data_IF_647896925750
#
_entry.id   IF_647896925750
#
_cell.length_a   1.000
_cell.length_b   1.000
_cell.length_c   1.000
_cell.angle_alpha   90.00
_cell.angle_beta   90.00
_cell.angle_gamma   90.00
#
_symmetry.space_group_name_H-M   'P 1'
#
loop_
_entity.id
_entity.type
_entity.pdbx_description
1 polymer ?
#
# COMPACT_ATOMS: atom_id res chain seq x y z
N UNK A 1 -4.78 -5.07 17.71
CA UNK A 1 -4.36 -4.11 16.74
C UNK A 1 -3.67 -5.34 15.37
N UNK A 2 -4.09 -4.96 14.08
CA UNK A 2 -3.42 -5.83 13.32
C UNK A 2 -1.93 -5.59 13.06
N UNK A 3 -1.28 -6.37 12.79
CA UNK A 3 0.25 -7.28 12.37
C UNK A 3 0.23 -6.71 10.88
N UNK A 4 1.34 -6.45 10.41
CA UNK A 4 1.76 -5.93 8.94
C UNK A 4 1.55 -7.03 8.25
N UNK A 5 2.08 -8.46 8.86
CA UNK A 5 1.26 -9.61 7.97
C UNK A 5 0.23 -10.35 7.79
N UNK A 6 -0.73 -9.54 8.97
CA UNK A 6 -2.08 -10.07 8.86
C UNK A 6 -3.04 -9.02 7.88
N UNK A 7 -2.64 -7.59 8.29
CA UNK A 7 -2.92 -6.98 6.85
C UNK A 7 -2.51 -6.92 5.51
N UNK A 8 -1.58 -7.07 5.18
CA UNK A 8 -1.22 -7.59 4.07
C UNK A 8 -1.79 -9.05 3.45
N UNK A 9 -2.29 -9.99 4.34
CA UNK A 9 -2.90 -11.57 3.87
C UNK A 9 -4.50 -11.36 3.91
N UNK A 10 -4.60 -10.17 4.87
CA UNK A 10 -6.45 -9.82 4.59
C UNK A 10 -6.41 -9.02 3.26
N UNK A 11 -5.74 -7.80 2.55
CA UNK A 11 -5.55 -7.54 1.69
C UNK A 11 -5.62 -8.49 0.42
N UNK A 12 -4.38 -9.22 0.14
CA UNK A 12 -4.41 -10.16 -0.69
C UNK A 12 -5.38 -10.75 -1.48
N UNK A 13 -6.47 -11.44 0.14
CA UNK A 13 -7.23 -12.21 0.12
C UNK A 13 -8.64 -11.54 -0.53
N UNK A 14 -8.55 -10.06 -0.36
CA UNK A 14 -9.64 -9.38 -0.35
C UNK A 14 -9.80 -8.76 -2.25
N UNK A 15 -7.95 -8.81 -2.47
CA UNK A 15 -7.89 -8.46 -3.60
C UNK A 15 -8.40 -9.27 -5.23
N UNK A 16 -7.94 -10.92 -4.50
CA UNK A 16 -8.20 -11.97 -5.16
C UNK A 16 -9.74 -11.99 -4.97
N UNK A 17 -10.17 -12.22 -4.25
CA UNK A 17 -12.01 -12.13 -4.44
C UNK A 17 -12.71 -11.54 -4.93
N UNK A 18 -12.28 -10.57 -5.44
CA UNK A 18 -12.78 -8.73 -5.37
C UNK A 18 -12.82 -8.91 -6.81
N UNK A 19 -11.03 -8.58 -7.10
CA UNK A 19 -10.65 -7.99 -8.49
C UNK A 19 -10.04 -9.51 -9.42
N UNK A 20 -10.25 -8.95 -10.93
CA UNK A 20 -9.85 -10.02 -12.09
C UNK A 20 -8.62 -9.47 -12.17
N UNK A 21 -7.34 -9.46 -11.19
CA UNK A 21 -6.24 -9.27 -11.26
C UNK A 21 -4.80 -10.21 -10.71
N UNK A 22 -4.11 -10.02 -11.36
CA UNK A 22 -2.64 -10.74 -10.77
C UNK A 22 -2.07 -10.05 -9.65
N UNK A 23 -2.37 -10.46 -8.56
CA UNK A 23 -1.76 -10.10 -6.69
C UNK A 23 -0.59 -10.78 -6.33
N UNK A 24 0.51 -9.99 -6.39
CA UNK A 24 1.68 -10.86 -5.60
C UNK A 24 2.08 -10.25 -4.41
N UNK A 25 2.74 -11.16 -3.82
CA UNK A 25 3.23 -10.22 -2.34
C UNK A 25 4.82 -10.77 -2.60
N UNK A 26 5.45 -9.49 -2.26
CA UNK A 26 6.89 -10.02 -2.74
C UNK A 26 7.28 -10.21 -1.07
N UNK A 27 8.32 -11.11 -0.79
CA UNK A 27 8.95 -11.49 0.31
C UNK A 27 10.22 -11.55 0.18
N UNK A 28 11.16 -11.20 -1.13
CA UNK A 28 12.19 -11.64 -1.60
C UNK A 28 13.66 -10.93 -0.68
N UNK A 29 13.89 -11.51 0.45
CA UNK A 29 14.94 -11.28 1.10
C UNK A 29 16.90 -10.59 0.02
N UNK A 30 16.58 -11.17 -0.64
CA UNK A 30 18.20 -10.81 -1.63
C UNK A 30 17.59 -9.52 -2.36
N UNK A 31 16.57 -9.53 -2.56
CA UNK A 31 16.44 -7.77 -3.51
C UNK A 31 15.45 -6.89 -2.48
N UNK A 32 16.53 -6.07 -2.52
CA UNK A 32 16.19 -4.60 -1.78
C UNK A 32 15.34 -3.98 -2.20
N UNK A 33 14.77 -3.09 -1.04
CA UNK A 33 13.73 -2.23 -2.00
C UNK A 33 12.60 -2.61 -2.58
N UNK A 34 12.06 -3.61 -2.94
CA UNK A 34 10.74 -4.09 -3.76
C UNK A 34 9.68 -4.11 -2.58
N UNK A 35 8.76 -3.05 -3.11
CA UNK A 35 7.32 -3.06 -2.15
C UNK A 35 6.85 -4.82 -2.57
N UNK A 36 6.11 -4.15 -0.90
CA UNK A 36 5.41 -5.44 -0.77
C UNK A 36 4.54 -6.62 -1.46
N UNK A 37 3.49 -5.79 -2.55
CA UNK A 37 2.54 -5.91 -2.84
C UNK A 37 2.80 -5.51 -4.33
N UNK A 38 2.46 -6.54 -5.22
CA UNK A 38 2.28 -5.40 -6.81
C UNK A 38 0.79 -6.18 -6.66
N UNK A 39 0.02 -5.24 -7.98
CA UNK A 39 -1.15 -5.56 -8.59
C UNK A 39 -1.21 -5.66 -9.88
N UNK A 40 -1.90 -6.44 -10.79
CA UNK A 40 -1.29 -6.19 -12.32
C UNK A 40 -2.32 -6.66 -12.67
N UNK A 41 -3.18 -5.73 -13.27
CA UNK A 41 -4.59 -5.64 -13.94
C UNK A 41 -5.00 -4.43 -15.20
N UNK A 42 -5.71 -4.80 -16.23
CA UNK A 42 -6.08 -4.14 -17.71
C UNK A 42 -4.29 -3.71 -18.04
N UNK A 43 -3.31 -5.14 -18.32
CA UNK A 43 -2.33 -4.45 -18.75
C UNK A 43 -1.29 -3.20 -18.14
N UNK A 44 -1.37 -3.12 -16.33
CA UNK A 44 -0.52 -2.28 -16.10
C UNK A 44 -0.42 -2.82 -14.82
N UNK A 45 0.28 -2.85 -13.80
CA UNK A 45 1.09 -2.83 -12.68
C UNK A 45 1.60 -1.97 -11.18
N UNK A 46 0.60 -1.70 -10.74
CA UNK A 46 0.54 -0.94 -9.54
C UNK A 46 1.40 -1.60 -8.04
N UNK A 47 1.96 -0.68 -7.28
CA UNK A 47 2.92 -1.08 -6.55
C UNK A 47 2.55 -0.56 -5.56
N UNK A 48 2.90 -1.44 -4.13
CA UNK A 48 1.63 -0.77 -2.74
C UNK A 48 2.70 -1.67 -1.69
N UNK A 49 3.24 -0.97 -1.02
CA UNK A 49 3.65 -1.13 0.25
C UNK A 49 2.71 -0.67 2.01
N UNK A 50 3.19 -1.53 2.59
CA UNK A 50 2.00 -1.63 4.16
C UNK A 50 2.37 -1.28 5.05
N UNK A 51 2.24 -0.19 5.29
CA UNK A 51 2.62 0.24 6.67
C UNK A 51 1.97 0.32 7.81
N UNK A 52 2.16 0.04 9.17
CA UNK A 52 1.11 0.40 10.64
C UNK A 52 2.17 1.86 10.45
N UNK A 53 1.39 2.39 11.06
CA UNK A 53 2.00 3.71 11.61
C UNK A 53 2.04 4.04 12.50
N UNK A 54 3.56 3.86 13.63
CA UNK A 54 4.26 3.84 14.49
C UNK A 54 4.13 5.86 14.80
N UNK A 55 5.05 6.47 15.88
CA UNK A 55 5.04 7.98 16.12
C UNK A 55 5.74 8.13 15.02
N UNK A 56 6.80 7.52 14.21
CA UNK A 56 7.72 7.93 13.21
C UNK A 56 7.43 6.72 12.50
N UNK A 57 7.38 6.52 11.21
CA UNK A 57 7.15 5.84 9.93
C UNK A 57 8.68 6.27 9.26
N UNK A 58 9.64 5.02 10.08
CA UNK A 58 10.81 5.24 8.71
C UNK A 58 10.95 4.27 7.70
N UNK A 59 11.23 4.42 6.70
CA UNK A 59 11.23 4.10 5.25
C UNK A 59 13.08 3.86 5.10
N UNK A 60 13.43 2.73 5.08
CA UNK A 60 14.71 2.03 4.68
C UNK A 60 15.09 3.01 3.04
N UNK A 61 16.11 4.19 3.13
CA UNK A 61 16.50 4.87 2.14
C UNK A 61 16.65 4.15 0.66
N UNK A 62 16.48 2.97 0.38
CA UNK A 62 16.61 1.89 -0.58
C UNK A 62 15.22 1.47 -0.78
N UNK A 63 14.70 1.29 -0.27
CA UNK A 63 12.71 1.30 -0.72
C UNK A 63 12.09 2.84 -0.91
N UNK A 64 13.05 3.61 -0.02
CA UNK A 64 11.78 4.55 -0.10
C UNK A 64 12.38 5.37 -1.70
N UNK A 65 13.79 5.35 -2.20
CA UNK A 65 14.35 5.46 -3.35
C UNK A 65 13.76 4.87 -4.52
N UNK A 66 13.20 3.20 -4.30
CA UNK A 66 12.27 2.36 -5.31
C UNK A 66 11.04 2.80 -5.61
N UNK A 67 10.30 3.14 -4.38
CA UNK A 67 9.03 3.85 -4.06
C UNK A 67 8.57 4.97 -5.28
N UNK A 68 9.72 5.88 -4.89
CA UNK A 68 9.88 7.04 -5.87
C UNK A 68 10.20 7.10 -7.55
N UNK A 69 10.75 5.96 -7.94
CA UNK A 69 11.41 5.49 -8.59
C UNK A 69 9.98 4.82 -9.78
N UNK A 70 9.08 3.97 -8.82
CA UNK A 70 7.93 3.33 -9.31
C UNK A 70 6.78 4.27 -9.57
N UNK A 71 6.76 5.39 -8.71
CA UNK A 71 5.79 6.44 -8.79
C UNK A 71 5.99 7.02 -10.01
N UNK A 72 7.80 7.56 -10.03
CA UNK A 72 7.72 8.25 -11.54
C UNK A 72 7.37 7.36 -12.82
N UNK A 73 7.90 6.38 -13.04
CA UNK A 73 7.40 5.44 -14.27
C UNK A 73 5.98 4.71 -14.02
N UNK A 74 5.43 4.48 -13.17
CA UNK A 74 3.77 4.09 -13.11
C UNK A 74 3.26 4.52 -12.14
N UNK A 75 2.78 3.32 -10.97
CA UNK A 75 2.28 4.02 -9.89
C UNK A 75 2.55 2.98 -8.74
N UNK A 76 2.92 3.94 -7.58
CA UNK A 76 3.53 3.35 -6.54
C UNK A 76 2.82 3.99 -5.27
N UNK A 77 2.69 3.51 -4.31
CA UNK A 77 1.52 4.22 -3.07
C UNK A 77 2.24 3.37 -1.65
N UNK A 78 2.41 3.89 -0.65
CA UNK A 78 1.97 3.03 1.06
C UNK A 78 0.55 3.19 0.91
N UNK A 79 0.54 2.59 1.70
CA UNK A 79 -0.63 2.05 2.36
C UNK A 79 -0.70 2.39 3.78
N UNK A 80 -0.93 3.14 4.40
CA UNK A 80 -0.34 3.03 6.25
C UNK A 80 -1.69 3.21 6.39
N UNK A 81 -1.79 2.39 7.99
CA UNK A 81 -3.11 2.25 8.87
C UNK A 81 -2.31 3.09 9.70
N UNK A 82 -2.87 3.57 10.90
CA UNK A 82 -3.43 4.05 11.89
C UNK A 82 -4.59 3.64 13.26
N UNK A 83 -3.97 4.10 14.16
CA UNK A 83 -4.73 3.61 15.17
C UNK A 83 -4.45 4.78 16.08
N UNK A 84 -4.92 5.94 16.52
CA UNK A 84 -4.44 6.77 17.70
C UNK A 84 -5.93 7.01 18.97
N UNK A 85 -5.89 6.41 19.74
CA UNK A 85 -6.93 6.84 21.29
C UNK A 85 -8.17 6.40 20.48
N UNK A 86 -8.07 5.31 19.66
CA UNK A 86 -8.95 4.52 19.65
C UNK A 86 -10.18 5.50 18.11
N UNK A 87 -9.64 6.15 17.65
CA UNK A 87 -9.53 6.56 16.52
C UNK A 87 -8.49 5.79 15.26
N UNK A 88 -9.34 5.14 14.48
CA UNK A 88 -8.67 4.50 13.18
C UNK A 88 -8.38 4.77 11.67
N UNK A 89 -7.33 4.85 11.00
CA UNK A 89 -7.63 5.72 9.80
C UNK A 89 -6.71 4.99 8.99
N UNK A 90 -7.19 4.74 7.54
CA UNK A 90 -6.06 4.25 6.79
C UNK A 90 -5.75 5.25 5.55
N UNK A 91 -4.68 5.43 5.25
CA UNK A 91 -3.97 6.35 4.41
C UNK A 91 -3.33 5.53 3.17
N UNK A 92 -3.61 6.22 1.53
CA UNK A 92 -2.75 6.40 0.58
C UNK A 92 -2.22 7.66 0.62
N UNK A 93 -0.74 7.24 0.48
CA UNK A 93 0.33 8.29 -0.08
C UNK A 93 1.58 8.45 -0.63
N UNK A 94 1.26 9.27 -1.00
CA UNK A 94 2.10 9.14 -2.22
C UNK A 94 3.71 9.25 -2.03
N UNK A 95 4.46 8.42 -2.39
CA UNK A 95 6.20 8.41 -1.63
C UNK A 95 6.71 9.56 -1.18
N UNK A 96 6.45 10.76 -2.22
CA UNK A 96 6.90 11.95 -2.00
C UNK A 96 6.40 12.88 -1.08
N UNK A 97 5.03 12.30 -0.11
CA UNK A 97 4.79 13.05 1.02
C UNK A 97 4.67 11.83 2.60
N UNK A 98 5.86 10.85 1.98
CA UNK A 98 5.58 10.05 2.58
C UNK A 98 6.15 10.80 4.50
N UNK A 99 7.23 11.92 4.58
CA UNK A 99 7.15 12.39 5.78
C UNK A 99 6.32 12.74 6.15
N UNK A 100 5.70 13.86 5.45
CA UNK A 100 4.37 14.67 5.70
C UNK A 100 2.72 14.04 6.19
N UNK A 101 2.86 12.52 6.16
CA UNK A 101 1.75 11.77 5.98
C UNK A 101 0.55 12.47 4.94
N UNK A 102 0.86 13.10 4.40
CA UNK A 102 -0.14 13.87 3.47
C UNK A 102 -1.10 13.22 2.53
N UNK A 103 -2.18 12.57 2.37
CA UNK A 103 -2.60 11.55 2.21
C UNK A 103 -3.48 11.88 0.52
N UNK A 104 -2.94 11.17 -0.41
CA UNK A 104 -3.73 11.53 -1.72
C UNK A 104 -5.71 11.23 -1.47
N UNK A 105 -5.40 9.77 -0.79
CA UNK A 105 -7.18 9.60 -0.36
C UNK A 105 -7.05 9.39 1.65
N UNK A 106 -8.09 9.19 2.13
CA UNK A 106 -8.07 8.21 3.16
C UNK A 106 -9.32 8.17 3.53
N UNK A 107 -9.51 7.18 4.26
CA UNK A 107 -10.73 7.15 5.08
C UNK A 107 -10.54 6.58 6.84
N UNK A 108 -11.28 7.24 7.50
CA UNK A 108 -12.08 6.29 8.79
C UNK A 108 -11.99 4.75 8.80
N UNK A 109 -10.94 4.19 9.71
CA UNK A 109 -11.81 3.36 9.57
C UNK A 109 -10.66 2.01 9.15
N UNK A 110 -10.46 0.95 9.38
CA UNK A 110 -9.97 -0.16 8.11
C UNK A 110 -11.04 -0.86 7.69
N UNK A 111 -11.03 -0.71 6.43
CA UNK A 111 -12.29 -1.64 5.17
C UNK A 111 -11.42 -1.79 4.72
N UNK A 112 -11.20 -2.96 3.79
CA UNK A 112 -10.67 -3.70 2.94
C UNK A 112 -11.32 -3.74 1.82
N UNK A 113 -12.55 -3.46 1.48
CA UNK A 113 -13.19 -3.22 0.56
C UNK A 113 -12.85 -2.01 -0.03
N UNK A 114 -12.67 -1.21 0.80
CA UNK A 114 -12.38 0.37 0.69
C UNK A 114 -11.17 0.83 -0.22
N UNK A 115 -10.18 -0.10 0.16
CA UNK A 115 -8.90 -0.11 -0.02
C UNK A 115 -8.55 -1.24 -1.32
N UNK A 116 -9.08 -2.10 -1.92
CA UNK A 116 -9.27 -2.72 -2.63
C UNK A 116 -10.11 -1.53 -4.17
N UNK A 117 -10.95 -0.88 -3.84
CA UNK A 117 -11.77 -0.08 -4.62
C UNK A 117 -10.78 0.97 -4.95
N UNK A 118 -9.62 1.80 -4.36
CA UNK A 118 -9.02 2.18 -4.64
C UNK A 118 -7.54 1.69 -5.53
N UNK A 119 -7.11 0.98 -5.11
CA UNK A 119 -6.76 -0.02 -5.62
C UNK A 119 -7.31 -0.29 -7.54
N UNK A 120 -8.36 -0.63 -7.33
CA UNK A 120 -9.10 -0.40 -8.48
C UNK A 120 -9.08 0.19 -9.42
N UNK A 121 -9.52 1.58 -8.71
CA UNK A 121 -9.52 2.73 -9.20
C UNK A 121 -7.95 3.60 -10.02
N UNK A 122 -6.92 3.10 -9.11
CA UNK A 122 -5.48 3.52 -9.61
C UNK A 122 -5.05 2.68 -10.99
N UNK A 123 -5.90 1.90 -11.36
CA UNK A 123 -6.24 1.34 -13.00
C UNK A 123 -6.98 1.65 -13.47
N UNK A 124 -8.04 2.50 -13.10
CA UNK A 124 -8.56 3.61 -13.97
C UNK A 124 -9.55 2.78 -14.51
N UNK A 125 -10.01 1.42 -13.66
CA UNK A 125 -11.47 0.69 -13.89
C UNK A 125 -12.45 1.67 -12.59
#
# INVERSE_FOLDING_TARGET
MKREAEYKSSLMRELRATLKCVALRHEDRFTSGIPDISVTMGGRTSWWEAKHAQPSITSEGIQELTMLRLAACGYARYIIWEERRGSKRTLIVHPKRLKTMEPDVFIVGFDMRWLVDQIRLAHGA
#
